data_IF_907157089090
#
_entry.id   IF_907157089090
#
_cell.length_a   1.000
_cell.length_b   1.000
_cell.length_c   1.000
_cell.angle_alpha   90.00
_cell.angle_beta   90.00
_cell.angle_gamma   90.00
#
_symmetry.space_group_name_H-M   'P 1'
#
loop_
_entity.id
_entity.type
_entity.pdbx_description
1 polymer ?
#
# COMPACT_ATOMS: atom_id res chain seq x y z
N UNK A 1 -2.89 23.01 36.79
CA UNK A 1 -2.36 24.00 36.02
C UNK A 1 -1.37 23.47 35.19
N UNK A 2 -1.23 23.76 33.73
CA UNK A 2 -0.18 23.10 33.00
C UNK A 2 0.88 23.97 32.44
N UNK A 3 2.57 24.01 32.45
CA UNK A 3 2.90 24.84 32.12
C UNK A 3 3.44 24.64 30.61
N UNK A 4 3.89 25.84 29.69
CA UNK A 4 3.33 26.30 28.12
C UNK A 4 4.51 25.46 27.77
N UNK A 5 3.94 24.14 27.02
CA UNK A 5 5.01 23.11 25.95
C UNK A 5 6.25 23.89 25.10
N UNK A 6 7.41 23.83 25.61
CA UNK A 6 8.31 24.62 24.47
C UNK A 6 8.73 22.97 23.61
N UNK A 7 8.53 22.98 22.35
CA UNK A 7 9.13 22.23 21.27
C UNK A 7 10.23 22.45 20.93
N UNK A 8 11.05 21.67 21.08
CA UNK A 8 12.41 22.16 20.35
C UNK A 8 12.66 21.54 19.55
N UNK A 9 13.34 22.15 18.12
CA UNK A 9 13.42 22.20 16.77
C UNK A 9 13.82 21.01 16.51
N UNK A 10 15.29 20.41 17.37
CA UNK A 10 15.70 19.29 17.60
C UNK A 10 14.45 17.95 17.38
N UNK A 11 13.50 18.10 18.31
CA UNK A 11 12.48 17.07 18.34
C UNK A 11 11.91 17.44 17.39
N UNK A 12 11.34 18.35 16.47
CA UNK A 12 10.15 18.43 15.17
C UNK A 12 11.86 17.43 14.24
N UNK A 13 12.83 17.74 13.95
CA UNK A 13 13.63 16.96 13.24
C UNK A 13 13.89 15.71 13.07
N UNK A 14 13.71 15.01 14.54
CA UNK A 14 14.03 13.95 14.84
C UNK A 14 12.41 12.94 14.77
N UNK A 15 11.39 13.63 14.96
CA UNK A 15 10.04 13.23 14.10
C UNK A 15 9.90 12.74 12.96
N UNK A 16 10.48 14.18 12.02
CA UNK A 16 10.34 14.20 10.78
C UNK A 16 11.14 13.15 10.19
N UNK A 17 12.56 12.78 10.75
CA UNK A 17 13.06 11.51 9.93
C UNK A 17 12.77 10.39 10.33
N UNK A 18 11.59 9.93 10.82
CA UNK A 18 10.80 9.00 11.55
C UNK A 18 9.66 8.63 10.87
N UNK A 19 9.08 10.00 10.26
CA UNK A 19 7.68 9.75 9.43
C UNK A 19 8.28 9.04 8.33
N UNK A 20 6.65 7.49 7.82
CA UNK A 20 7.06 7.01 7.05
C UNK A 20 6.54 8.13 5.30
N UNK A 21 6.50 7.61 4.24
CA UNK A 21 6.20 7.75 3.43
C UNK A 21 4.93 8.22 3.64
N UNK A 22 4.75 9.88 3.53
CA UNK A 22 3.58 10.38 3.42
C UNK A 22 2.14 9.68 2.29
N UNK A 23 0.64 9.55 2.92
CA UNK A 23 -0.16 9.12 1.57
C UNK A 23 -0.21 10.12 0.42
N UNK A 24 -0.23 10.84 0.35
CA UNK A 24 0.16 11.71 -0.44
C UNK A 24 1.05 11.48 -1.52
N UNK A 25 2.37 11.44 -1.01
CA UNK A 25 3.74 11.16 -1.66
C UNK A 25 3.81 9.81 -2.24
N UNK A 26 2.88 8.75 -1.41
CA UNK A 26 2.68 7.09 -1.82
C UNK A 26 2.26 7.39 -3.10
N UNK A 27 0.41 7.89 -3.43
CA UNK A 27 -0.25 7.82 -3.92
C UNK A 27 0.70 8.18 -5.46
N UNK A 28 1.45 9.51 -5.58
CA UNK A 28 1.76 10.29 -6.92
C UNK A 28 2.94 8.86 -7.10
N UNK A 29 3.81 8.38 -5.77
CA UNK A 29 4.68 7.57 -6.63
C UNK A 29 4.29 6.19 -7.31
N UNK A 30 2.40 5.92 -6.88
CA UNK A 30 2.05 4.78 -7.16
C UNK A 30 1.61 5.24 -8.85
N UNK A 31 0.93 6.50 -8.68
CA UNK A 31 0.84 6.67 -10.33
C UNK A 31 1.99 6.59 -11.04
N UNK A 32 3.08 7.71 -10.87
CA UNK A 32 4.66 7.31 -11.86
C UNK A 32 5.29 6.62 -11.72
N UNK A 33 5.22 5.67 -10.80
CA UNK A 33 5.87 4.89 -10.64
C UNK A 33 5.31 3.61 -11.59
N UNK A 34 4.11 2.95 -11.33
CA UNK A 34 3.21 1.67 -11.40
C UNK A 34 2.57 2.06 -12.77
N UNK A 35 2.30 3.50 -12.87
CA UNK A 35 1.38 3.89 -14.17
C UNK A 35 -0.23 3.20 -13.95
N UNK A 36 -0.32 3.52 -12.45
CA UNK A 36 -1.34 3.16 -12.16
C UNK A 36 -2.35 4.89 -12.56
N UNK A 37 -4.03 4.52 -12.65
CA UNK A 37 -4.68 5.97 -12.50
C UNK A 37 -4.55 6.85 -11.03
N UNK A 38 -4.88 7.77 -11.08
CA UNK A 38 -5.14 8.79 -9.87
C UNK A 38 -6.50 7.54 -9.31
N UNK A 39 -7.60 7.32 -9.70
CA UNK A 39 -8.31 6.30 -8.79
C UNK A 39 -7.61 4.70 -8.16
N UNK A 40 -6.84 3.83 -8.99
CA UNK A 40 -6.69 3.20 -7.84
C UNK A 40 -5.22 3.11 -6.67
N UNK A 41 -4.49 3.92 -7.43
CA UNK A 41 -3.89 5.20 -6.27
C UNK A 41 -4.40 5.41 -5.30
N UNK A 42 -5.44 6.04 -5.36
CA UNK A 42 -6.12 6.55 -4.31
C UNK A 42 -6.28 5.23 -3.50
N UNK A 43 -7.10 4.39 -4.11
CA UNK A 43 -7.42 2.94 -3.48
C UNK A 43 -5.97 2.36 -2.54
N UNK A 44 -5.64 1.74 -3.40
CA UNK A 44 -4.92 1.16 -2.37
C UNK A 44 -3.35 1.90 -1.71
N UNK A 45 -3.58 3.36 -1.86
CA UNK A 45 -2.80 3.96 -0.71
C UNK A 45 -3.83 4.54 0.46
N UNK A 46 -5.14 4.31 0.11
CA UNK A 46 -6.08 4.59 1.45
C UNK A 46 -5.96 3.82 2.87
N UNK A 47 -5.12 2.83 3.16
CA UNK A 47 -4.45 2.39 4.29
C UNK A 47 -2.75 2.29 3.92
N UNK A 48 -2.14 2.19 4.96
CA UNK A 48 -0.56 2.03 5.15
C UNK A 48 -0.29 0.64 4.58
N UNK A 49 -1.60 -0.46 4.96
CA UNK A 49 -1.16 -1.42 5.43
C UNK A 49 -1.77 -2.37 3.81
N UNK A 50 -2.64 -1.81 3.23
CA UNK A 50 -2.86 -2.03 1.96
C UNK A 50 -1.77 -1.15 0.73
N UNK A 51 -1.44 -0.37 0.90
CA UNK A 51 -0.21 0.05 0.07
C UNK A 51 0.96 -0.64 0.09
N UNK A 52 1.37 -1.66 1.08
CA UNK A 52 2.54 -1.95 1.67
C UNK A 52 1.87 -3.55 1.05
N UNK A 53 1.07 -3.98 1.33
CA UNK A 53 0.17 -5.31 0.68
C UNK A 53 0.73 -4.76 -0.97
N UNK A 54 0.22 -4.20 -1.51
CA UNK A 54 0.46 -4.01 -2.95
C UNK A 54 1.72 -3.87 -3.60
N UNK A 55 2.86 -3.11 -2.77
CA UNK A 55 4.39 -3.25 -2.95
C UNK A 55 4.80 -4.49 -2.89
N UNK A 56 4.13 -5.09 -1.90
CA UNK A 56 4.97 -6.46 -2.03
C UNK A 56 4.83 -7.64 -2.67
N UNK A 57 3.29 -7.64 -3.46
CA UNK A 57 2.99 -8.54 -3.99
C UNK A 57 3.53 -7.67 -5.44
N UNK A 58 3.45 -6.66 -5.78
CA UNK A 58 4.00 -6.31 -7.18
C UNK A 58 5.96 -6.39 -6.88
N UNK A 59 6.52 -6.61 -6.03
CA UNK A 59 8.22 -6.99 -5.68
C UNK A 59 8.19 -8.06 -6.06
N UNK A 60 7.31 -9.09 -5.63
CA UNK A 60 7.73 -10.20 -6.39
C UNK A 60 7.34 -10.88 -7.48
N UNK A 61 6.20 -9.89 -7.60
CA UNK A 61 5.94 -10.77 -9.30
C UNK A 61 7.29 -10.08 -10.39
N UNK A 62 7.43 -10.76 -11.63
CA UNK A 62 8.37 -10.67 -12.28
C UNK A 62 8.22 -10.13 -13.64
N UNK A 63 7.30 -10.77 -14.31
CA UNK A 63 5.98 -10.65 -15.75
C UNK A 63 5.41 -9.88 -15.46
N UNK A 64 4.12 -10.03 -14.53
CA UNK A 64 2.96 -9.01 -14.00
C UNK A 64 2.73 -7.66 -13.80
N UNK A 65 2.60 -6.93 -14.73
CA UNK A 65 2.50 -5.89 -14.41
C UNK A 65 1.64 -5.08 -13.82
N UNK A 66 2.58 -4.55 -12.80
CA UNK A 66 1.67 -3.22 -11.17
C UNK A 66 0.28 -3.23 -11.64
N UNK A 67 -0.33 -3.11 -12.88
CA UNK A 67 -2.17 -2.83 -13.25
C UNK A 67 -2.51 -3.82 -13.04
N UNK A 68 -1.96 -4.93 -13.34
CA UNK A 68 -2.56 -6.25 -12.99
C UNK A 68 -2.50 -6.71 -11.65
N UNK A 69 -1.69 -6.78 -11.07
CA UNK A 69 -1.60 -6.73 -9.55
C UNK A 69 -2.55 -5.80 -8.44
N UNK A 70 -2.89 -4.62 -8.95
CA UNK A 70 -3.56 -3.39 -8.59
C UNK A 70 -4.99 -4.10 -8.49
N UNK A 71 -5.32 -4.51 -9.84
CA UNK A 71 -6.82 -5.17 -10.37
C UNK A 71 -6.89 -6.46 -9.81
N UNK A 72 -6.30 -7.04 -9.00
CA UNK A 72 -6.30 -8.32 -8.62
C UNK A 72 -6.45 -7.91 -7.20
N UNK A 73 -5.66 -7.41 -6.43
CA UNK A 73 -5.79 -7.12 -5.42
C UNK A 73 -7.48 -6.08 -4.82
N UNK A 74 -7.54 -5.03 -5.79
CA UNK A 74 -8.94 -4.50 -5.70
C UNK A 74 -10.11 -5.44 -5.82
N UNK A 75 -9.94 -6.41 -7.22
CA UNK A 75 -11.43 -6.82 -7.54
C UNK A 75 -11.79 -8.09 -7.06
N UNK A 76 -10.24 -8.99 -5.96
CA UNK A 76 -10.33 -10.26 -5.53
C UNK A 76 -10.29 -10.09 -4.56
N UNK A 77 -9.00 -9.49 -4.04
CA UNK A 77 -9.00 -9.59 -2.52
C UNK A 77 -9.66 -9.06 -1.27
N UNK A 78 -9.27 -7.42 -2.17
CA UNK A 78 -10.91 -6.64 -1.53
C UNK A 78 -12.00 -6.81 -1.40
N UNK A 79 -12.60 -7.56 -2.42
CA UNK A 79 -13.74 -7.96 -2.54
C UNK A 79 -14.25 -9.00 -1.66
N UNK A 80 -13.39 -10.14 -1.59
CA UNK A 80 -13.41 -10.85 -0.67
C UNK A 80 -13.60 -10.54 0.76
N UNK A 81 -12.29 -10.08 1.28
CA UNK A 81 -12.21 -9.28 2.31
C UNK A 81 -13.79 -8.17 2.87
N UNK A 82 -14.07 -7.52 1.95
CA UNK A 82 -15.08 -7.31 2.54
C UNK A 82 -16.99 -8.47 2.28
N UNK A 83 -16.39 -8.84 2.23
CA UNK A 83 -17.93 -9.85 1.87
C UNK A 83 -17.85 -10.62 3.25
N UNK A 84 -16.58 -10.66 4.13
CA UNK A 84 -16.31 -11.45 5.23
C UNK A 84 -15.84 -10.31 6.67
N UNK A 85 -16.11 -8.90 6.05
CA UNK A 85 -15.98 -7.63 7.26
C UNK A 85 -14.43 -7.59 7.57
N UNK A 86 -13.72 -8.14 6.80
CA UNK A 86 -11.84 -8.26 7.32
C UNK A 86 -11.07 -6.96 6.51
N UNK A 87 -9.98 -6.72 7.07
CA UNK A 87 -9.58 -5.77 6.68
C UNK A 87 -8.05 -6.43 5.73
N UNK A 88 -7.24 -5.85 5.08
CA UNK A 88 -6.08 -6.39 4.77
C UNK A 88 -5.04 -7.14 5.45
N UNK A 89 -4.93 -6.26 6.32
CA UNK A 89 -4.20 -7.11 7.15
C UNK A 89 -4.60 -7.98 7.62
N UNK A 90 -5.65 -8.99 7.59
CA UNK A 90 -6.48 -10.56 7.76
C UNK A 90 -6.09 -11.37 6.78
N UNK A 91 -6.09 -10.85 5.81
CA UNK A 91 -6.38 -11.57 4.64
C UNK A 91 -5.34 -13.13 4.70
N UNK A 92 -6.33 -13.81 4.52
CA UNK A 92 -5.37 -15.83 4.48
C UNK A 92 -4.59 -15.54 2.98
N UNK A 93 -4.58 -14.71 2.55
CA UNK A 93 -3.35 -15.01 1.14
C UNK A 93 -2.38 -13.85 1.43
N UNK A 94 -1.26 -14.03 1.87
CA UNK A 94 -0.34 -13.19 1.86
C UNK A 94 0.29 -11.94 0.59
N UNK A 95 0.17 -11.26 0.48
CA UNK A 95 0.90 -10.47 -0.71
C UNK A 95 2.14 -11.34 -1.19
N UNK A 96 2.83 -11.63 -0.51
CA UNK A 96 3.73 -12.74 -1.16
C UNK A 96 3.18 -13.82 -2.18
N UNK A 97 2.04 -14.50 -2.05
CA UNK A 97 1.46 -15.68 -2.11
C UNK A 97 0.59 -14.67 -3.87
N UNK A 98 0.09 -13.80 -3.36
CA UNK A 98 -0.27 -13.00 -4.46
C UNK A 98 0.31 -12.88 -5.65
N UNK A 99 1.21 -12.35 -5.31
CA UNK A 99 2.40 -11.81 -6.53
C UNK A 99 2.84 -12.74 -7.06
N UNK A 100 3.18 -14.07 -6.75
CA UNK A 100 3.26 -14.87 -7.12
C UNK A 100 2.30 -15.80 -7.86
N UNK A 101 1.50 -16.08 -7.51
CA UNK A 101 0.11 -16.74 -8.12
C UNK A 101 -0.41 -15.64 -9.46
N UNK A 102 -0.28 -14.12 -9.76
CA UNK A 102 -0.40 -13.23 -10.98
C UNK A 102 0.84 -13.46 -11.61
N UNK A 103 2.09 -13.68 -11.27
CA UNK A 103 3.04 -14.16 -11.70
C UNK A 103 2.81 -15.57 -12.71
N UNK A 104 2.82 -16.10 -12.12
CA UNK A 104 2.36 -17.66 -13.07
C UNK A 104 1.13 -17.29 -13.69
N UNK A 105 0.03 -16.42 -13.33
CA UNK A 105 -1.24 -16.29 -15.08
C UNK A 105 -0.18 -15.40 -15.82
N UNK A 106 0.64 -14.71 -15.78
CA UNK A 106 1.35 -13.91 -16.76
C UNK A 106 2.08 -14.22 -17.97
N UNK A 107 2.51 -15.24 -16.94
CA UNK A 107 3.53 -17.09 -17.70
C UNK A 107 2.91 -17.45 -19.35
#
# INVERSE_FOLDING_TARGET
DLLPVLIAPELVESIKSQLPELPDAKRARFTDQYGLSDYDADVLTSSAELADYFETATAEAKQAEPKTIANWVQGKVIAALNEDGLDIGESKVSAVDLGALVDKIAD
#
